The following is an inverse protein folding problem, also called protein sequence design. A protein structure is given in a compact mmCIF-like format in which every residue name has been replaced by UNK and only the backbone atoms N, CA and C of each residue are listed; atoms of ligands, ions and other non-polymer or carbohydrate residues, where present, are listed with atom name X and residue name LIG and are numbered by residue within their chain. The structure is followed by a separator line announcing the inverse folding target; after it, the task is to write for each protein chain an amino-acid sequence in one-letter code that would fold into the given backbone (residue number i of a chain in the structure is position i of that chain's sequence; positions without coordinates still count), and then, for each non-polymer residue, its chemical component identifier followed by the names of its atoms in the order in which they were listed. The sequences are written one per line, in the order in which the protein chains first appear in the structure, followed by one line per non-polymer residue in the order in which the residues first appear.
data_IF_351672023964
#
_entry.id   IF_351672023964
#
_cell.length_a   1.000
_cell.length_b   1.000
_cell.length_c   1.000
_cell.angle_alpha   90.00
_cell.angle_beta   90.00
_cell.angle_gamma   90.00
#
_symmetry.space_group_name_H-M   'P 1'
#
loop_
_entity.id
_entity.type
_entity.pdbx_description
1 polymer ?
#
# COMPACT_ATOMS: atom_id res chain seq x y z
N UNK A 1 18.12 24.70 -62.77
CA UNK A 1 17.60 24.22 -61.71
C UNK A 1 18.30 24.71 -60.56
N UNK A 2 18.09 25.62 -59.17
CA UNK A 2 19.43 25.57 -58.63
C UNK A 2 18.40 24.79 -56.85
N UNK A 3 19.16 23.70 -56.70
CA UNK A 3 18.86 22.76 -55.15
C UNK A 3 19.01 23.83 -54.36
N UNK A 4 18.55 24.59 -53.30
CA UNK A 4 18.47 24.99 -52.26
C UNK A 4 18.71 23.84 -51.02
N UNK A 5 19.93 23.64 -50.37
CA UNK A 5 19.79 23.37 -49.38
C UNK A 5 19.73 23.86 -47.82
N UNK A 6 18.63 23.61 -47.23
CA UNK A 6 18.25 23.87 -45.92
C UNK A 6 19.44 23.19 -44.88
N UNK A 7 20.04 24.09 -44.13
CA UNK A 7 20.70 23.69 -42.98
C UNK A 7 19.89 23.85 -41.89
N UNK A 8 19.51 22.61 -41.07
CA UNK A 8 18.74 22.84 -39.91
C UNK A 8 19.81 22.85 -38.68
N UNK A 9 20.00 24.32 -38.37
CA UNK A 9 21.07 24.11 -37.38
C UNK A 9 20.52 23.95 -35.61
N UNK A 10 20.26 22.55 -35.42
CA UNK A 10 19.54 22.27 -34.09
C UNK A 10 20.72 22.59 -33.14
N UNK A 11 20.21 24.03 -32.39
CA UNK A 11 21.01 24.29 -31.30
C UNK A 11 20.79 23.27 -30.03
N UNK A 12 21.48 22.80 -29.67
CA UNK A 12 21.79 21.64 -28.76
C UNK A 12 21.80 23.14 -27.08
N UNK A 13 20.87 23.69 -26.81
CA UNK A 13 21.05 24.23 -25.27
C UNK A 13 21.37 23.01 -24.24
N UNK A 14 23.25 23.57 -24.39
CA UNK A 14 23.95 22.93 -23.17
C UNK A 14 23.56 23.52 -22.07
N UNK A 15 22.29 23.20 -20.49
CA UNK A 15 22.83 23.73 -19.43
C UNK A 15 23.95 23.09 -18.93
N UNK A 16 24.72 23.81 -18.99
CA UNK A 16 25.93 23.08 -18.09
C UNK A 16 25.44 23.29 -16.33
N UNK A 17 25.19 21.82 -15.95
CA UNK A 17 24.82 21.71 -14.70
C UNK A 17 26.47 21.54 -14.29
N UNK A 18 27.18 22.69 -13.46
CA UNK A 18 28.46 22.23 -13.16
C UNK A 18 28.32 20.64 -11.67
N UNK A 19 28.69 19.96 -12.72
CA UNK A 19 28.55 18.73 -11.64
C UNK A 19 29.71 18.37 -10.56
N UNK A 20 29.85 18.77 -9.79
CA UNK A 20 30.86 18.60 -8.60
C UNK A 20 31.43 17.03 -8.62
N UNK A 21 32.69 17.29 -8.44
CA UNK A 21 33.31 16.17 -8.10
C UNK A 21 33.04 14.87 -7.55
N UNK A 22 31.79 15.19 -6.65
CA UNK A 22 31.00 13.74 -6.30
C UNK A 22 29.86 13.06 -7.01
N UNK A 23 29.50 13.79 -8.14
CA UNK A 23 28.63 13.51 -8.68
C UNK A 23 27.04 13.73 -8.12
N UNK A 24 26.79 14.33 -7.58
CA UNK A 24 25.75 15.32 -6.97
C UNK A 24 25.52 16.38 -7.63
N UNK A 25 24.03 16.65 -8.02
CA UNK A 25 23.76 17.79 -8.83
C UNK A 25 22.70 18.40 -7.91
N UNK A 26 22.47 19.81 -7.38
CA UNK A 26 21.47 20.67 -6.87
C UNK A 26 20.45 20.58 -8.10
N UNK A 27 19.15 20.17 -7.74
CA UNK A 27 17.73 20.56 -8.59
C UNK A 27 17.74 22.06 -8.13
N UNK A 28 17.93 22.74 -7.06
CA UNK A 28 17.58 24.03 -6.72
C UNK A 28 18.71 25.38 -6.32
N UNK A 29 18.65 25.74 -6.88
CA UNK A 29 20.19 27.01 -6.90
C UNK A 29 19.95 27.72 -5.99
N UNK A 30 18.57 27.92 -5.27
CA UNK A 30 18.56 29.03 -4.47
C UNK A 30 18.01 30.16 -4.62
N UNK A 31 18.04 30.49 -6.12
CA UNK A 31 17.64 31.84 -6.75
C UNK A 31 16.51 31.88 -7.96
N UNK A 32 16.23 31.08 -8.70
CA UNK A 32 15.07 30.51 -9.52
C UNK A 32 14.43 29.40 -9.31
N UNK A 33 13.38 29.00 -9.83
CA UNK A 33 12.80 27.69 -10.41
C UNK A 33 13.21 27.32 -11.75
N UNK A 34 14.24 27.61 -12.36
CA UNK A 34 14.69 27.31 -13.54
C UNK A 34 14.85 25.37 -13.29
N UNK A 35 14.34 24.34 -14.69
CA UNK A 35 13.75 23.13 -13.91
C UNK A 35 12.77 22.62 -13.38
N UNK A 36 11.98 23.55 -13.06
CA UNK A 36 10.87 23.24 -12.57
C UNK A 36 9.55 23.94 -13.06
N UNK A 37 8.49 23.13 -13.05
CA UNK A 37 7.19 23.83 -13.72
C UNK A 37 6.10 23.18 -12.70
N UNK A 38 4.82 24.44 -12.62
CA UNK A 38 3.95 24.00 -11.72
C UNK A 38 2.62 22.90 -12.34
N UNK A 39 2.35 21.84 -11.76
CA UNK A 39 1.08 21.02 -12.40
C UNK A 39 0.23 20.84 -11.18
N UNK A 40 -0.94 20.87 -11.86
CA UNK A 40 -2.29 20.95 -10.98
C UNK A 40 -1.87 21.79 -10.17
N UNK A 41 -3.43 22.04 -8.98
CA UNK A 41 -3.72 23.03 -8.02
C UNK A 41 -4.07 24.17 -8.91
N UNK A 42 -3.61 24.92 -7.57
CA UNK A 42 -3.55 26.88 -7.85
C UNK A 42 -2.52 27.37 -6.62
N UNK A 43 -1.87 26.40 -6.15
CA UNK A 43 -1.11 27.10 -4.80
C UNK A 43 0.29 27.90 -5.81
N UNK A 44 0.79 28.65 -4.97
CA UNK A 44 1.74 29.51 -5.01
C UNK A 44 2.97 29.04 -4.65
N UNK A 45 3.80 29.16 -5.52
CA UNK A 45 5.59 28.75 -5.17
C UNK A 45 6.58 29.76 -5.24
N UNK A 46 6.78 30.42 -4.70
CA UNK A 46 8.05 31.37 -4.45
C UNK A 46 9.47 31.26 -3.77
N UNK A 47 10.34 31.86 -3.92
CA UNK A 47 11.84 31.57 -3.66
C UNK A 47 11.63 32.81 -2.47
N UNK A 48 12.04 32.35 -1.55
CA UNK A 48 12.13 33.56 -0.12
C UNK A 48 13.68 32.84 0.65
N UNK A 49 14.15 33.75 0.64
CA UNK A 49 15.81 33.64 1.81
C UNK A 49 16.54 32.11 1.16
N UNK A 50 16.23 32.05 -0.19
CA UNK A 50 16.86 30.71 -0.60
C UNK A 50 16.05 29.47 -0.44
N UNK A 51 15.37 29.56 0.27
CA UNK A 51 14.21 28.54 -0.11
C UNK A 51 12.93 28.67 -1.15
N UNK A 52 12.51 27.42 -1.12
CA UNK A 52 11.40 27.17 -2.39
C UNK A 52 10.52 26.86 -1.53
N UNK A 53 9.35 28.19 -1.08
CA UNK A 53 7.71 28.06 -0.38
C UNK A 53 6.85 28.38 -0.85
N UNK A 54 5.96 27.11 -0.64
CA UNK A 54 4.75 26.55 -1.50
C UNK A 54 3.87 26.99 -0.09
N UNK A 55 2.58 27.65 -0.86
CA UNK A 55 1.65 28.65 0.05
C UNK A 55 0.05 28.12 0.11
N UNK A 56 -0.29 27.35 1.18
CA UNK A 56 -1.67 26.53 1.52
C UNK A 56 -2.50 27.62 0.61
N UNK A 57 -3.64 27.09 0.01
CA UNK A 57 -4.57 27.83 -0.81
C UNK A 57 -6.37 27.27 -0.75
N UNK A 58 -7.13 27.84 -0.21
CA UNK A 58 -8.64 27.36 -0.04
C UNK A 58 -9.34 26.53 -1.38
N UNK A 59 -9.83 26.00 -1.61
CA UNK A 59 -10.70 24.97 -2.87
C UNK A 59 -9.60 25.43 -3.52
N UNK A 60 -8.54 24.49 -3.98
CA UNK A 60 -7.51 24.36 -4.96
C UNK A 60 -7.58 22.68 -4.53
N UNK A 61 -7.28 22.03 -5.72
CA UNK A 61 -6.98 20.27 -5.48
C UNK A 61 -5.27 20.29 -5.00
N UNK A 62 -4.84 19.10 -4.50
CA UNK A 62 -3.21 19.57 -5.04
C UNK A 62 -2.54 19.88 -5.33
N UNK A 63 -1.23 20.49 -5.17
CA UNK A 63 -0.47 21.48 -6.41
C UNK A 63 0.46 20.70 -6.32
N UNK A 64 1.76 21.12 -7.12
CA UNK A 64 2.43 20.32 -7.46
C UNK A 64 3.61 21.11 -8.19
N UNK A 65 4.95 21.41 -7.63
CA UNK A 65 6.67 22.13 -8.26
C UNK A 65 7.12 20.88 -8.47
N UNK A 66 6.87 20.53 -9.67
CA UNK A 66 7.57 19.03 -10.21
C UNK A 66 9.00 19.30 -11.29
N UNK A 67 9.55 18.75 -11.42
CA UNK A 67 10.46 18.38 -12.50
C UNK A 67 10.67 18.91 -13.88
N UNK A 68 11.28 19.30 -14.46
CA UNK A 68 11.12 18.96 -16.09
C UNK A 68 11.04 18.20 -16.78
N UNK A 69 11.99 17.28 -16.12
CA UNK A 69 12.76 16.14 -16.63
C UNK A 69 12.52 14.80 -15.32
N UNK A 70 12.11 13.89 -15.69
CA UNK A 70 12.12 12.53 -15.05
C UNK A 70 13.27 11.82 -14.84
N UNK A 71 13.24 11.05 -13.65
CA UNK A 71 13.89 9.92 -13.28
C UNK A 71 14.13 9.10 -13.04
N UNK A 72 14.88 8.29 -13.29
CA UNK A 72 14.55 6.43 -12.77
C UNK A 72 15.33 5.96 -11.84
N UNK A 73 16.66 5.76 -11.63
CA UNK A 73 17.58 5.51 -10.61
C UNK A 73 18.14 6.32 -9.99
N UNK A 74 17.87 6.94 -9.12
CA UNK A 74 18.70 7.85 -8.12
C UNK A 74 18.71 8.02 -6.40
N UNK A 75 19.41 8.96 -5.80
CA UNK A 75 19.66 9.47 -4.64
C UNK A 75 18.76 10.55 -4.14
N UNK A 76 18.17 10.64 -3.31
CA UNK A 76 17.32 12.25 -3.53
C UNK A 76 17.65 12.46 -2.31
N UNK A 77 17.95 13.92 -1.68
CA UNK A 77 18.44 14.42 -0.35
C UNK A 77 17.56 15.97 -0.16
N UNK A 78 16.80 15.91 0.30
CA UNK A 78 16.38 17.34 0.27
C UNK A 78 15.77 17.41 1.85
N UNK A 79 15.74 19.11 2.30
CA UNK A 79 15.37 19.33 3.84
C UNK A 79 14.20 20.05 3.45
N UNK A 80 12.62 19.99 4.25
CA UNK A 80 11.41 20.26 4.49
C UNK A 80 11.11 20.92 5.86
N UNK A 81 10.38 21.61 5.95
CA UNK A 81 9.75 22.19 7.04
C UNK A 81 8.26 22.65 6.21
N UNK A 82 7.74 22.69 7.03
CA UNK A 82 5.83 23.65 7.10
C UNK A 82 5.30 23.42 8.38
N UNK A 83 4.20 24.31 8.07
CA UNK A 83 3.47 24.81 9.45
C UNK A 83 2.78 24.03 10.13
N UNK A 84 2.08 24.01 10.92
CA UNK A 84 1.69 23.01 11.82
C UNK A 84 0.01 22.69 11.15
N UNK A 85 0.10 21.21 11.28
CA UNK A 85 -1.54 20.79 10.99
C UNK A 85 -1.95 20.48 9.49
N UNK A 86 -0.58 21.25 8.80
CA UNK A 86 -0.79 20.71 7.15
C UNK A 86 -0.32 19.45 7.25
N UNK A 87 -0.51 18.95 5.59
CA UNK A 87 -0.05 17.57 5.02
C UNK A 87 0.66 18.03 3.96
N UNK A 88 1.83 17.37 3.40
CA UNK A 88 2.40 17.36 2.39
C UNK A 88 3.35 16.08 2.07
N UNK A 89 3.83 16.27 0.78
CA UNK A 89 5.04 15.08 0.25
C UNK A 89 6.20 15.51 -0.56
N UNK A 90 7.07 14.51 -0.69
CA UNK A 90 7.42 14.57 -2.31
C UNK A 90 7.28 13.25 -3.79
N UNK A 91 6.66 13.46 -4.59
CA UNK A 91 6.29 12.59 -5.27
C UNK A 91 7.62 12.43 -5.99
N UNK A 92 7.48 11.45 -6.16
CA UNK A 92 9.38 10.47 -7.14
C UNK A 92 8.66 9.52 -7.84
N UNK A 93 9.72 9.24 -8.90
CA UNK A 93 9.03 8.58 -10.41
C UNK A 93 7.19 8.46 -10.57
N UNK A 94 6.61 9.92 -10.79
CA UNK A 94 5.53 10.14 -10.91
C UNK A 94 4.96 10.39 -11.76
N UNK A 95 3.71 10.47 -12.44
CA UNK A 95 3.60 11.11 -13.90
C UNK A 95 2.42 12.03 -13.80
N UNK A 96 2.36 13.12 -14.86
CA UNK A 96 1.74 13.87 -14.49
C UNK A 96 0.90 13.87 -16.26
N UNK A 97 0.32 13.05 -16.87
CA UNK A 97 -0.51 12.68 -18.50
C UNK A 97 -1.83 13.67 -18.66
N UNK A 98 -1.88 14.65 -19.32
CA UNK A 98 -3.31 15.00 -19.84
C UNK A 98 -3.95 14.22 -20.33
N UNK A 99 -3.79 13.13 -20.49
CA UNK A 99 -4.86 12.22 -21.01
C UNK A 99 -5.17 11.50 -20.14
N UNK A 100 -4.57 11.39 -18.64
CA UNK A 100 -5.03 10.70 -17.65
C UNK A 100 -5.37 11.68 -16.29
N UNK A 101 -6.81 11.29 -16.04
CA UNK A 101 -7.12 11.78 -15.11
C UNK A 101 -6.97 13.53 -14.86
N UNK A 102 -7.32 14.48 -16.47
CA UNK A 102 -6.94 15.47 -16.44
C UNK A 102 -5.39 16.36 -16.17
N UNK A 103 -4.61 15.07 -16.21
CA UNK A 103 -3.36 15.21 -15.79
C UNK A 103 -2.92 15.33 -14.42
N UNK A 104 -3.72 15.04 -13.54
CA UNK A 104 -3.59 14.44 -12.24
C UNK A 104 -2.30 13.95 -12.16
N UNK A 105 -1.63 14.47 -10.86
CA UNK A 105 0.23 13.81 -10.36
C UNK A 105 -0.65 12.50 -10.00
N UNK A 106 0.10 11.48 -10.09
CA UNK A 106 -0.29 10.05 -9.63
C UNK A 106 0.98 9.40 -9.68
N UNK A 107 1.19 8.97 -8.51
CA UNK A 107 2.57 7.71 -8.48
C UNK A 107 3.21 7.76 -6.29
N UNK A 108 4.60 7.28 -6.39
CA UNK A 108 4.95 7.30 -5.40
C UNK A 108 4.91 8.51 -4.19
N UNK A 109 4.82 8.68 -3.61
CA UNK A 109 4.86 10.15 -2.36
C UNK A 109 5.82 9.59 -1.01
N UNK A 110 7.03 10.06 -1.37
CA UNK A 110 7.45 10.41 0.16
C UNK A 110 6.85 11.48 1.54
N UNK A 111 5.76 10.89 2.04
CA UNK A 111 4.85 11.69 2.82
C UNK A 111 5.77 12.33 3.92
N UNK A 112 4.75 13.64 3.94
CA UNK A 112 5.14 14.27 5.25
C UNK A 112 3.75 15.20 6.15
N UNK A 113 3.74 14.35 7.29
CA UNK A 113 2.44 14.51 7.71
C UNK A 113 2.86 15.17 9.58
N UNK A 114 2.03 15.94 9.41
CA UNK A 114 2.56 16.51 11.09
C UNK A 114 1.06 16.23 11.95
N UNK A 115 0.15 14.72 11.56
CA UNK A 115 -0.97 14.23 12.31
C UNK A 115 -0.35 13.42 13.45
N UNK A 116 -1.26 12.99 14.31
CA UNK A 116 -0.34 12.28 15.29
C UNK A 116 0.03 10.62 14.96
N UNK A 117 -0.75 10.11 13.53
CA UNK A 117 -0.17 8.72 13.02
C UNK A 117 1.19 8.80 12.82
N UNK A 118 2.05 9.85 12.40
CA UNK A 118 3.55 9.85 12.63
C UNK A 118 3.99 9.06 11.27
N UNK A 119 3.51 9.31 10.32
CA UNK A 119 3.87 8.37 8.88
C UNK A 119 4.75 9.35 7.80
N UNK A 120 5.39 10.43 8.21
CA UNK A 120 6.28 11.30 7.84
C UNK A 120 7.85 9.88 7.15
N UNK A 121 7.61 10.24 6.01
CA UNK A 121 8.90 9.29 5.26
C UNK A 121 8.23 8.13 5.36
N UNK A 122 6.99 7.46 5.23
CA UNK A 122 6.26 6.58 4.85
C UNK A 122 6.25 7.06 3.28
N UNK A 123 5.43 5.55 2.59
CA UNK A 123 5.16 5.82 1.15
C UNK A 123 3.56 5.86 0.47
N UNK A 124 3.29 6.49 0.03
CA UNK A 124 1.79 6.84 -0.48
C UNK A 124 1.94 6.63 -2.24
N UNK A 125 0.84 6.13 -2.13
CA UNK A 125 0.31 6.45 -3.81
C UNK A 125 -0.11 6.93 -4.35
N UNK A 126 -0.29 8.05 -4.69
CA UNK A 126 -0.92 9.26 -4.71
C UNK A 126 -2.15 8.44 -5.87
N UNK A 127 -3.07 8.87 -5.99
CA UNK A 127 -4.39 8.89 -7.10
C UNK A 127 -4.25 7.37 -7.77
N UNK A 128 -3.36 6.47 -6.57
CA UNK A 128 -3.34 4.75 -7.56
C UNK A 128 -3.76 4.16 -6.12
N UNK A 129 -2.51 3.82 -5.69
CA UNK A 129 -3.09 2.73 -4.62
C UNK A 129 -3.07 3.17 -2.95
N UNK A 130 -3.16 4.22 -2.80
CA UNK A 130 -2.89 4.82 -1.15
C UNK A 130 -1.43 4.07 -0.71
N UNK A 131 -1.99 3.95 0.80
CA UNK A 131 -0.96 3.74 1.50
C UNK A 131 -0.20 2.18 0.81
N UNK A 132 1.57 2.47 0.67
CA UNK A 132 1.74 1.20 0.29
C UNK A 132 3.05 0.52 1.76
N UNK A 133 3.49 2.05 2.47
CA UNK A 133 4.18 1.99 3.62
C UNK A 133 3.90 2.82 4.18
N UNK A 134 3.06 2.77 5.24
CA UNK A 134 2.38 3.24 6.60
C UNK A 134 3.33 2.63 7.37
N UNK A 135 4.28 4.04 8.24
CA UNK A 135 4.86 3.49 9.27
C UNK A 135 4.44 2.59 10.35
N UNK A 136 3.22 2.05 10.27
CA UNK A 136 3.15 0.92 11.19
C UNK A 136 3.95 -0.49 10.85
N UNK A 137 4.22 -0.64 9.81
CA UNK A 137 5.64 -1.74 9.22
C UNK A 137 6.86 -0.83 10.50
N UNK A 138 7.08 -0.13 10.59
CA UNK A 138 8.15 0.37 11.49
C UNK A 138 8.07 1.57 12.46
N UNK A 139 7.46 0.88 13.64
CA UNK A 139 6.93 1.84 14.93
C UNK A 139 8.13 2.44 15.28
N UNK A 140 9.40 2.27 14.76
CA UNK A 140 10.38 3.02 16.01
C UNK A 140 10.86 4.75 15.01
N UNK A 141 10.64 4.18 13.45
CA UNK A 141 10.97 5.15 12.97
C UNK A 141 9.86 6.61 13.24
N UNK A 142 8.50 6.58 13.61
CA UNK A 142 7.41 7.12 13.99
C UNK A 142 8.08 8.54 14.54
N UNK A 143 8.97 8.47 15.64
CA UNK A 143 9.31 9.34 16.22
C UNK A 143 10.47 10.14 15.20
N UNK A 144 11.26 9.96 14.51
CA UNK A 144 11.73 10.85 13.51
C UNK A 144 11.64 12.27 13.13
N UNK A 145 10.22 12.73 12.82
CA UNK A 145 9.87 13.93 12.46
C UNK A 145 9.58 14.93 13.44
N UNK A 146 10.45 16.19 13.24
CA UNK A 146 10.55 16.94 14.00
C UNK A 146 9.10 18.18 13.59
N UNK A 147 8.28 18.07 14.29
CA UNK A 147 7.16 18.65 13.88
C UNK A 147 7.38 20.29 13.92
N UNK A 148 6.95 21.22 13.18
CA UNK A 148 7.33 22.43 12.86
C UNK A 148 8.64 23.00 12.40
N UNK A 149 9.56 22.29 12.15
CA UNK A 149 11.43 22.43 12.13
C UNK A 149 11.84 21.83 11.18
N UNK A 150 13.02 21.90 10.23
CA UNK A 150 13.14 21.44 9.73
C UNK A 150 14.12 20.33 9.58
N UNK A 151 13.48 19.43 8.56
CA UNK A 151 13.86 18.04 8.45
C UNK A 151 14.50 17.42 7.29
N UNK A 152 15.45 16.44 7.47
CA UNK A 152 16.41 15.96 6.52
C UNK A 152 15.76 14.59 5.84
N UNK A 153 15.04 14.52 4.95
CA UNK A 153 14.81 13.61 4.28
C UNK A 153 15.98 12.71 3.24
N UNK A 154 16.35 11.56 3.12
CA UNK A 154 16.88 10.95 2.34
C UNK A 154 15.67 9.85 1.35
N UNK A 155 16.17 9.59 -0.27
CA UNK A 155 15.09 8.54 -0.99
C UNK A 155 16.37 8.29 -1.93
N UNK A 156 16.30 6.40 -1.84
CA UNK A 156 17.12 5.99 -2.56
C UNK A 156 15.90 4.80 -3.28
N UNK A 157 15.96 5.36 -4.97
CA UNK A 157 15.16 4.38 -5.98
C UNK A 157 16.38 3.93 -6.68
N UNK A 158 16.76 2.98 -6.39
CA UNK A 158 17.41 1.69 -7.20
C UNK A 158 16.33 0.76 -7.90
N UNK A 159 16.47 0.18 -9.13
CA UNK A 159 15.50 -0.97 -9.46
C UNK A 159 14.47 -1.05 -9.34
N UNK A 160 13.78 -1.72 -8.48
CA UNK A 160 12.39 -2.05 -7.98
C UNK A 160 12.11 -1.46 -6.45
N UNK A 161 13.67 -1.09 -6.15
CA UNK A 161 13.46 -0.74 -4.52
C UNK A 161 13.29 1.31 -4.27
N UNK A 162 12.83 1.19 -3.54
CA UNK A 162 12.14 2.47 -2.65
C UNK A 162 12.74 2.91 -1.05
N UNK A 163 13.82 3.39 -0.60
CA UNK A 163 13.89 3.29 0.49
C UNK A 163 13.88 4.91 1.36
N UNK A 164 13.31 5.06 2.22
CA UNK A 164 13.12 6.60 2.69
C UNK A 164 14.30 6.21 4.46
N UNK A 165 15.12 7.63 4.45
CA UNK A 165 15.42 8.17 6.36
C UNK A 165 14.91 9.60 6.18
N UNK A 166 14.54 9.49 7.40
CA UNK A 166 14.21 10.75 8.13
C UNK A 166 14.89 11.14 9.13
N UNK A 167 15.60 12.31 8.93
CA UNK A 167 16.47 12.60 10.28
C UNK A 167 17.35 11.52 10.40
N UNK A 168 18.14 10.87 9.52
CA UNK A 168 19.38 9.87 9.74
C UNK A 168 18.57 8.15 9.98
N UNK A 169 17.13 8.29 10.54
CA UNK A 169 16.93 7.05 10.77
C UNK A 169 15.72 6.28 9.63
N UNK A 170 16.36 5.34 9.60
CA UNK A 170 15.67 4.69 8.03
C UNK A 170 14.29 4.13 8.77
N UNK A 171 13.34 4.21 7.56
CA UNK A 171 12.12 4.72 8.05
C UNK A 171 10.71 3.42 7.11
N UNK A 172 10.94 3.19 5.52
CA UNK A 172 10.56 2.70 4.38
C UNK A 172 11.68 1.90 3.42
N UNK A 173 11.87 0.71 3.47
CA UNK A 173 11.86 -0.20 2.91
C UNK A 173 10.66 -1.03 1.59
N UNK A 174 10.18 -0.19 0.44
CA UNK A 174 9.36 -0.76 -0.31
C UNK A 174 10.13 -1.23 -1.38
N UNK A 175 9.61 -2.64 -1.92
CA UNK A 175 9.93 -2.90 -3.57
C UNK A 175 8.44 -3.43 -4.30
N UNK A 176 8.80 -2.57 -5.64
CA UNK A 176 7.40 -2.18 -6.37
C UNK A 176 8.30 -1.95 -7.83
N UNK A 177 7.42 -2.23 -8.67
CA UNK A 177 7.94 -2.47 -9.97
C UNK A 177 6.85 -1.34 -10.96
N UNK A 178 5.78 -0.53 -10.41
CA UNK A 178 4.93 -0.32 -11.14
C UNK A 178 5.15 1.07 -11.74
N UNK A 179 6.23 1.94 -11.18
CA UNK A 179 6.70 3.12 -11.81
C UNK A 179 8.24 2.82 -11.66
N UNK A 180 8.79 2.44 -13.18
CA UNK A 180 10.28 2.94 -13.50
C UNK A 180 10.89 4.47 -13.34
N UNK A 181 9.88 5.01 -13.97
CA UNK A 181 10.75 6.37 -14.28
C UNK A 181 9.32 7.63 -13.80
N UNK A 182 9.69 8.77 -13.26
CA UNK A 182 8.85 9.68 -13.37
C UNK A 182 9.05 11.08 -13.46
N UNK A 183 8.65 12.23 -12.81
CA UNK A 183 9.14 13.49 -12.10
C UNK A 183 9.20 13.62 -10.76
N UNK A 184 10.06 14.18 -10.18
CA UNK A 184 9.89 14.47 -8.69
C UNK A 184 9.32 15.83 -8.81
N UNK A 185 8.58 16.00 -7.28
CA UNK A 185 7.24 16.97 -7.61
C UNK A 185 6.97 17.55 -5.97
N UNK A 186 7.16 18.67 -5.53
CA UNK A 186 6.97 19.17 -4.42
C UNK A 186 5.34 19.24 -4.04
N UNK A 187 4.76 19.08 -3.11
CA UNK A 187 3.46 19.01 -2.99
C UNK A 187 3.12 20.18 -2.07
N UNK A 188 1.77 20.48 -2.54
CA UNK A 188 0.87 21.88 -1.70
C UNK A 188 -0.08 21.17 -1.45
N UNK A 189 -0.47 20.19 -0.42
CA UNK A 189 -1.84 19.50 -0.35
C UNK A 189 -3.06 20.58 -0.37
N UNK A 190 -4.03 19.70 -0.89
CA UNK A 190 -5.49 20.53 -0.36
C UNK A 190 -6.22 20.42 0.71
N UNK A 191 -6.72 21.54 1.34
CA UNK A 191 -6.85 22.23 2.46
C UNK A 191 -8.38 22.54 2.41
N UNK A 192 -9.24 21.93 1.19
CA UNK A 192 -10.44 22.29 1.11
C UNK A 192 -10.63 23.91 1.95
N UNK A 193 -12.02 23.78 2.75
CA UNK A 193 -12.30 25.46 2.72
C UNK A 193 -11.96 25.53 3.98
N UNK A 194 -10.44 24.45 4.26
CA UNK A 194 -10.58 25.46 6.30
C UNK A 194 -9.42 26.59 5.80
N UNK A 195 -10.32 27.79 6.24
CA UNK A 195 -10.08 29.19 6.38
C UNK A 195 -8.61 29.40 7.50
N UNK A 196 -8.75 28.35 8.45
CA UNK A 196 -7.51 28.39 9.49
C UNK A 196 -5.85 27.87 8.73
N UNK A 197 -6.12 27.60 8.13
CA UNK A 197 -4.72 26.72 7.31
C UNK A 197 -4.59 27.39 5.63
N UNK A 198 -5.18 28.51 5.41
CA UNK A 198 -4.81 29.15 3.89
C UNK A 198 -4.18 30.09 4.64
N UNK A 199 -2.41 30.34 3.46
CA UNK A 199 -1.94 30.96 3.71
C UNK A 199 -0.60 30.60 4.42
N UNK A 200 -0.93 29.11 5.20
CA UNK A 200 0.41 27.85 5.75
C UNK A 200 1.34 28.06 5.02
N UNK A 201 2.12 27.92 4.95
CA UNK A 201 3.30 27.61 4.47
C UNK A 201 4.26 26.15 4.32
N UNK A 202 4.73 25.43 3.05
CA UNK A 202 5.54 24.36 3.23
C UNK A 202 7.09 25.08 3.05
N UNK A 203 8.44 24.71 2.93
CA UNK A 203 9.19 25.03 2.78
C UNK A 203 10.32 24.31 2.79
N UNK A 204 11.05 24.36 1.41
CA UNK A 204 12.08 23.24 0.72
C UNK A 204 13.66 23.86 0.53
N UNK A 205 13.98 23.33 0.77
CA UNK A 205 15.80 23.62 0.27
C UNK A 205 17.03 22.50 0.13
N UNK A 206 18.10 22.69 -0.02
CA UNK A 206 18.74 21.81 -0.54
C UNK A 206 18.84 20.52 -0.45
N UNK A 207 18.01 20.72 -2.02
CA UNK A 207 17.32 20.14 -3.00
C UNK A 207 18.26 19.24 -4.02
N UNK A 208 18.84 17.95 -3.50
CA UNK A 208 20.31 17.82 -4.18
C UNK A 208 19.58 16.04 -4.78
N UNK A 209 20.41 15.57 -6.00
CA UNK A 209 20.01 14.38 -6.77
C UNK A 209 21.28 13.73 -7.02
N UNK A 210 21.71 12.44 -6.69
CA UNK A 210 22.60 11.52 -7.52
C UNK A 210 22.30 10.30 -8.21
N UNK A 211 22.31 10.31 -9.49
CA UNK A 211 22.14 9.35 -10.85
C UNK A 211 22.84 8.12 -11.29
N UNK A 212 24.08 8.64 -10.97
CA UNK A 212 25.42 7.76 -11.15
C UNK A 212 26.23 7.30 -10.17
N UNK A 213 26.79 5.98 -10.31
CA UNK A 213 27.49 5.46 -9.02
C UNK A 213 26.98 5.38 -7.76
N UNK A 214 25.46 4.75 -7.57
CA UNK A 214 24.89 5.06 -6.67
C UNK A 214 25.21 3.66 -5.66
N UNK A 215 25.67 2.62 -6.19
CA UNK A 215 25.86 1.59 -5.19
C UNK A 215 26.82 1.75 -4.29
N UNK A 216 27.83 2.92 -4.34
CA UNK A 216 29.11 3.26 -3.42
C UNK A 216 28.11 4.17 -2.03
N UNK A 217 26.57 5.34 -2.64
CA UNK A 217 26.71 6.16 -1.73
C UNK A 217 25.19 5.00 -1.07
N UNK A 218 24.98 3.89 -1.20
CA UNK A 218 23.64 3.42 -0.86
C UNK A 218 24.05 2.96 0.90
N UNK A 219 22.96 3.42 1.49
CA UNK A 219 22.68 3.46 3.05
C UNK A 219 22.17 2.08 2.82
N UNK A 220 22.28 1.42 4.18
CA UNK A 220 22.28 -0.29 4.86
C UNK A 220 20.93 0.29 5.27
N UNK A 221 19.86 -0.42 5.66
CA UNK A 221 18.76 0.21 6.06
C UNK A 221 18.35 -1.38 6.97
N UNK A 222 17.44 -1.07 8.85
CA UNK A 222 16.82 -2.14 9.72
C UNK A 222 15.35 -1.95 9.09
N UNK A 223 15.09 -0.93 8.12
CA UNK A 223 13.65 -1.35 8.39
C UNK A 223 12.79 -2.39 7.25
N UNK A 224 11.69 -2.84 7.88
CA UNK A 224 10.99 -3.74 7.42
C UNK A 224 10.86 -4.18 5.61
N UNK A 225 11.34 -5.10 5.33
CA UNK A 225 10.89 -4.97 3.75
C UNK A 225 9.69 -5.00 3.25
N UNK A 226 8.88 -4.16 2.64
CA UNK A 226 7.53 -4.80 2.38
C UNK A 226 7.35 -4.65 0.53
N UNK A 227 7.13 -5.78 0.21
CA UNK A 227 6.95 -5.91 -1.31
C UNK A 227 5.65 -6.30 -2.12
N UNK A 228 5.32 -5.47 -3.00
CA UNK A 228 4.20 -5.52 -3.89
C UNK A 228 4.02 -5.82 -5.34
N UNK A 229 5.36 -6.59 -5.29
CA UNK A 229 5.64 -7.48 -7.17
C UNK A 229 4.82 -8.59 -6.65
N UNK A 230 4.37 -8.65 -8.78
CA UNK A 230 3.15 -9.44 -8.41
C UNK A 230 3.83 -10.95 -8.73
N UNK A 231 3.01 -11.74 -7.56
CA UNK A 231 3.20 -13.61 -7.38
C UNK A 231 4.46 -13.77 -7.49
N UNK A 232 5.77 -13.00 -6.86
CA UNK A 232 6.84 -13.35 -6.58
C UNK A 232 7.50 -13.09 -5.52
N UNK A 233 8.36 -13.42 -5.42
CA UNK A 233 9.37 -13.20 -3.66
C UNK A 233 10.34 -12.63 -3.96
N UNK A 234 10.71 -11.53 -3.48
CA UNK A 234 12.20 -10.94 -2.96
C UNK A 234 13.04 -12.31 -2.76
N UNK A 235 14.51 -11.10 -2.54
CA UNK A 235 15.09 -12.62 -2.05
C UNK A 235 15.43 -12.38 -0.68
N UNK A 236 14.94 -11.36 -0.19
CA UNK A 236 14.37 -11.06 1.61
C UNK A 236 13.87 -11.84 1.73
N UNK A 237 12.46 -12.03 1.51
CA UNK A 237 11.37 -12.84 1.56
C UNK A 237 11.78 -14.34 1.36
N UNK A 238 12.28 -14.85 0.15
CA UNK A 238 12.49 -16.09 0.00
C UNK A 238 13.78 -16.06 1.59
N UNK A 239 15.07 -15.95 1.95
CA UNK A 239 15.44 -15.91 2.90
C UNK A 239 14.57 -15.75 4.43
N UNK A 240 13.46 -15.03 4.73
CA UNK A 240 12.90 -14.88 5.47
C UNK A 240 11.96 -16.21 5.72
N UNK A 241 11.75 -16.83 4.58
CA UNK A 241 11.33 -18.64 4.85
C UNK A 241 9.44 -18.92 3.90
N UNK A 242 9.49 -17.17 3.18
CA UNK A 242 7.63 -16.78 2.46
C UNK A 242 7.90 -17.74 1.30
N UNK A 243 6.56 -18.07 1.18
CA UNK A 243 6.42 -19.13 -0.20
C UNK A 243 5.36 -18.35 -0.62
N UNK A 244 4.96 -18.53 -2.23
CA UNK A 244 3.92 -18.81 -2.52
C UNK A 244 3.37 -19.64 -2.48
N UNK A 245 1.42 -19.07 -1.83
CA UNK A 245 0.72 -20.35 -2.26
C UNK A 245 -0.15 -20.21 -3.92
N UNK A 246 -0.08 -19.04 -4.73
CA UNK A 246 -0.11 -19.00 -5.99
C UNK A 246 0.92 -18.76 -7.11
N UNK A 247 1.07 -19.38 -8.31
CA UNK A 247 2.02 -18.58 -9.00
C UNK A 247 2.30 -17.66 -9.85
N UNK A 248 0.75 -16.97 -10.30
CA UNK A 248 0.28 -16.30 -11.10
C UNK A 248 -0.79 -17.48 -12.34
N UNK A 249 -0.06 -18.48 -12.29
CA UNK A 249 -0.35 -18.95 -13.89
C UNK A 249 -1.47 -20.14 -13.66
N UNK A 250 -0.97 -21.04 -12.62
CA UNK A 250 -2.40 -22.38 -12.33
C UNK A 250 -3.00 -22.70 -11.53
N UNK A 251 -3.38 -23.20 -11.26
CA UNK A 251 -4.83 -23.77 -9.43
C UNK A 251 -3.71 -24.80 -9.09
N UNK A 252 -2.58 -25.20 -9.14
CA UNK A 252 -1.55 -26.01 -8.35
C UNK A 252 -1.43 -25.83 -7.43
N UNK A 253 -1.66 -26.61 -6.02
CA UNK A 253 -1.72 -26.37 -4.61
C UNK A 253 -3.66 -26.17 -4.13
N UNK A 254 -4.55 -25.64 -4.97
CA UNK A 254 -5.98 -25.43 -4.72
C UNK A 254 -6.39 -26.21 -4.79
N UNK A 255 -7.42 -27.03 -4.38
CA UNK A 255 -8.72 -27.67 -4.23
C UNK A 255 -10.08 -26.97 -4.35
N UNK A 256 -11.04 -27.56 -5.10
CA UNK A 256 -12.38 -27.24 -4.93
C UNK A 256 -12.56 -27.96 -3.32
N UNK A 257 -13.13 -27.21 -2.61
CA UNK A 257 -13.39 -27.57 -0.97
C UNK A 257 -14.66 -28.71 -0.90
N UNK A 258 -15.52 -28.64 -2.59
CA UNK A 258 -16.40 -29.67 -2.28
C UNK A 258 -16.15 -31.30 -2.32
N UNK A 259 -15.36 -31.47 -3.60
CA UNK A 259 -14.66 -32.49 -3.54
C UNK A 259 -13.47 -32.56 -4.00
N UNK A 260 -12.54 -31.76 -3.41
CA UNK A 260 -10.96 -31.95 -3.27
C UNK A 260 -10.61 -32.02 -4.58
N UNK A 261 -10.77 -31.95 -5.78
CA UNK A 261 -10.16 -31.82 -6.86
C UNK A 261 -9.72 -30.47 -7.31
N UNK A 262 -9.25 -30.31 -8.50
CA UNK A 262 -8.67 -29.17 -9.15
C UNK A 262 -10.18 -28.39 -9.29
N UNK A 263 -9.92 -27.10 -8.70
CA UNK A 263 -11.01 -26.54 -9.64
C UNK A 263 -10.75 -25.81 -10.93
N UNK A 264 -12.54 -26.44 -11.58
CA UNK A 264 -12.92 -26.53 -12.51
C UNK A 264 -13.74 -25.40 -13.60
N UNK A 265 -14.26 -25.13 -12.36
CA UNK A 265 -15.49 -23.93 -12.57
C UNK A 265 -15.54 -22.62 -11.50
N UNK A 266 -15.62 -21.43 -11.66
CA UNK A 266 -16.03 -20.02 -10.68
C UNK A 266 -14.69 -19.17 -10.52
N UNK A 267 -13.64 -19.98 -10.80
CA UNK A 267 -12.13 -19.77 -11.14
C UNK A 267 -11.59 -19.31 -12.40
N UNK A 268 -11.30 -18.23 -12.46
CA UNK A 268 -10.57 -17.69 -14.19
C UNK A 268 -9.24 -17.10 -13.51
N UNK A 269 -8.21 -17.12 -14.02
CA UNK A 269 -7.23 -16.84 -14.48
C UNK A 269 -7.23 -15.81 -15.85
N UNK A 270 -6.99 -14.31 -15.18
CA UNK A 270 -6.74 -13.32 -16.28
C UNK A 270 -5.50 -12.30 -15.79
N UNK A 271 -4.80 -11.95 -16.38
CA UNK A 271 -4.01 -10.73 -16.08
C UNK A 271 -2.92 -10.83 -14.75
N UNK A 272 -2.32 -12.42 -14.17
CA UNK A 272 -2.21 -12.83 -13.66
C UNK A 272 -2.71 -12.64 -12.17
N UNK A 273 -3.98 -12.62 -12.01
CA UNK A 273 -4.91 -12.23 -11.10
C UNK A 273 -6.01 -13.67 -11.24
N UNK A 274 -6.23 -14.24 -10.15
CA UNK A 274 -6.96 -15.55 -9.84
C UNK A 274 -8.20 -14.65 -9.40
N UNK A 275 -9.49 -14.88 -10.04
CA UNK A 275 -10.39 -14.23 -10.11
C UNK A 275 -12.21 -15.32 -9.30
N UNK A 276 -12.72 -15.10 -8.72
CA UNK A 276 -13.64 -15.38 -8.29
C UNK A 276 -15.02 -15.30 -9.06
N UNK A 277 -15.75 -15.96 -9.77
CA UNK A 277 -17.06 -15.79 -10.48
C UNK A 277 -16.80 -14.36 -11.57
N UNK A 278 -15.96 -14.47 -12.42
CA UNK A 278 -15.91 -13.41 -13.30
C UNK A 278 -16.77 -13.77 -14.30
N UNK A 279 -17.81 -12.49 -14.34
CA UNK A 279 -18.67 -12.70 -15.73
C UNK A 279 -19.80 -14.06 -15.24
N UNK A 280 -19.76 -14.89 -16.92
CA UNK A 280 -20.45 -15.94 -16.54
C UNK A 280 -20.13 -17.25 -15.97
N UNK A 281 -18.47 -17.49 -15.60
CA UNK A 281 -17.69 -18.72 -15.10
C UNK A 281 -18.37 -18.41 -13.22
N UNK A 282 -19.70 -18.59 -12.73
CA UNK A 282 -19.95 -18.37 -11.69
C UNK A 282 -20.02 -20.21 -10.84
N UNK A 283 -20.26 -19.65 -9.63
CA UNK A 283 -20.85 -20.87 -8.87
C UNK A 283 -20.04 -22.22 -8.91
N UNK A 284 -18.50 -21.54 -8.76
CA UNK A 284 -17.85 -22.84 -8.86
C UNK A 284 -17.70 -23.39 -7.35
N UNK A 285 -17.89 -22.64 -6.46
CA UNK A 285 -17.51 -23.17 -4.73
C UNK A 285 -16.04 -22.24 -4.34
N UNK A 286 -15.92 -22.93 -2.64
CA UNK A 286 -14.97 -22.41 -2.47
C UNK A 286 -13.69 -23.03 -2.86
N UNK A 287 -12.03 -22.51 -2.97
CA UNK A 287 -10.80 -23.08 -3.08
C UNK A 287 -10.43 -23.34 -1.95
N UNK A 288 -9.25 -24.51 -1.31
CA UNK A 288 -8.58 -24.17 -0.32
C UNK A 288 -7.34 -24.95 -0.03
N UNK A 289 -6.49 -24.46 0.35
CA UNK A 289 -5.29 -25.15 0.08
C UNK A 289 -4.74 -26.45 0.34
N UNK A 290 -3.76 -27.48 -0.62
CA UNK A 290 -3.79 -28.85 -0.49
C UNK A 290 -3.28 -29.24 0.68
N UNK A 291 -2.76 -28.04 1.34
CA UNK A 291 -1.84 -27.91 3.11
C UNK A 291 -2.38 -27.51 4.06
N UNK A 292 -2.26 -27.90 5.14
CA UNK A 292 -2.58 -27.23 6.62
C UNK A 292 -1.41 -26.76 6.83
N UNK A 293 -2.06 -25.49 7.82
CA UNK A 293 -1.11 -24.30 8.44
C UNK A 293 -1.29 -24.55 9.51
N UNK A 294 -0.35 -24.20 10.77
CA UNK A 294 -0.19 -24.06 12.25
C UNK A 294 -0.48 -22.55 12.25
N UNK A 295 0.84 -22.27 12.63
CA UNK A 295 1.20 -20.88 12.61
C UNK A 295 1.93 -20.21 11.49
N UNK A 296 1.34 -18.87 11.17
CA UNK A 296 1.53 -18.59 9.69
C UNK A 296 1.79 -17.02 10.00
N UNK A 297 1.88 -16.22 9.00
CA UNK A 297 2.02 -15.12 8.19
C UNK A 297 1.33 -15.80 7.04
N UNK A 298 0.13 -14.94 6.60
CA UNK A 298 -0.73 -14.97 5.54
C UNK A 298 -0.41 -13.32 4.89
N UNK A 299 -0.41 -13.62 3.39
CA UNK A 299 -0.37 -12.04 2.90
C UNK A 299 -1.13 -12.02 1.63
N UNK A 300 -1.78 -11.40 1.33
CA UNK A 300 -3.39 -11.64 -0.24
C UNK A 300 -3.33 -10.51 0.02
N UNK A 301 -2.79 -9.53 -1.79
CA UNK A 301 -3.63 -8.66 -2.09
C UNK A 301 -5.30 -8.84 -3.05
N UNK A 302 -6.24 -8.21 -2.57
CA UNK A 302 -7.04 -8.72 -2.88
C UNK A 302 -8.43 -7.49 -3.68
N UNK A 303 -8.79 -7.40 -4.40
CA UNK A 303 -9.72 -6.37 -4.97
C UNK A 303 -11.08 -6.61 -4.85
N UNK A 304 -12.64 -6.11 -4.63
CA UNK A 304 -13.72 -6.35 -4.93
C UNK A 304 -14.49 -5.64 -5.56
N UNK A 305 -15.77 -5.69 -6.35
CA UNK A 305 -16.52 -5.08 -7.02
C UNK A 305 -17.36 -4.57 -6.52
N UNK A 306 -18.45 -3.70 -6.94
CA UNK A 306 -19.47 -3.53 -5.94
C UNK A 306 -20.60 -4.03 -5.48
N UNK A 307 -20.45 -3.61 -3.55
CA UNK A 307 -21.77 -4.88 -3.53
C UNK A 307 -21.55 -6.60 -3.64
N UNK A 308 -19.78 -6.42 -3.44
CA UNK A 308 -19.45 -8.08 -3.74
C UNK A 308 -18.98 -8.72 -2.27
N UNK A 309 -19.21 -9.68 -1.84
CA UNK A 309 -18.74 -10.87 -0.85
C UNK A 309 -17.97 -11.70 -0.85
N UNK A 310 -17.18 -11.93 0.21
CA UNK A 310 -15.98 -12.75 -0.17
C UNK A 310 -15.44 -13.01 0.99
N UNK A 311 -14.95 -13.65 1.02
CA UNK A 311 -14.06 -14.30 2.80
C UNK A 311 -12.48 -14.94 2.39
N UNK A 312 -11.61 -14.74 3.28
CA UNK A 312 -10.48 -15.50 3.49
C UNK A 312 -10.21 -16.44 4.78
N UNK A 313 -10.85 -17.47 5.03
CA UNK A 313 -11.17 -18.23 5.61
C UNK A 313 -9.61 -18.88 6.28
N UNK A 314 -9.67 -20.10 8.02
CA UNK A 314 -8.29 -20.51 8.26
C UNK A 314 -8.36 -21.15 9.22
N UNK A 315 -7.65 -22.29 9.55
CA UNK A 315 -8.53 -23.43 10.24
C UNK A 315 -9.32 -24.01 9.66
N UNK A 316 -9.66 -24.51 8.31
CA UNK A 316 -10.13 -25.42 7.84
C UNK A 316 -10.29 -26.45 8.02
N UNK A 317 -11.44 -27.50 7.84
CA UNK A 317 -11.12 -28.92 8.44
C UNK A 317 -11.42 -29.69 7.49
N UNK A 318 -10.93 -30.73 7.02
CA UNK A 318 -11.71 -31.82 5.99
C UNK A 318 -13.50 -31.87 6.71
N UNK A 319 -13.97 -32.44 5.92
CA UNK A 319 -15.64 -32.90 5.97
C UNK A 319 -16.07 -34.11 6.78
N UNK A 320 -15.98 -33.93 7.84
CA UNK A 320 -15.76 -35.37 8.84
C UNK A 320 -17.50 -36.11 8.26
N UNK A 321 -18.17 -35.91 7.07
CA UNK A 321 -19.20 -36.22 6.79
C UNK A 321 -19.16 -36.75 5.15
N UNK A 322 -18.12 -36.57 4.68
CA UNK A 322 -18.06 -37.22 3.19
C UNK A 322 -16.97 -36.55 2.63
N UNK A 323 -16.38 -36.52 1.03
CA UNK A 323 -15.76 -35.88 0.57
C UNK A 323 -15.38 -34.45 0.84
N UNK A 324 -13.93 -33.84 0.54
CA UNK A 324 -14.09 -32.04 0.49
C UNK A 324 -13.83 -31.76 1.62
N UNK A 325 -14.22 -30.77 2.04
CA UNK A 325 -13.68 -29.53 3.32
C UNK A 325 -15.11 -28.77 3.61
N UNK A 326 -14.80 -28.91 4.96
CA UNK A 326 -15.71 -27.58 5.47
C UNK A 326 -16.02 -26.02 5.06
N UNK A 327 -16.83 -25.66 4.59
CA UNK A 327 -16.85 -24.24 4.67
C UNK A 327 -16.94 -23.30 5.61
N UNK A 328 -16.47 -23.83 7.08
CA UNK A 328 -16.82 -23.28 8.42
C UNK A 328 -15.13 -23.28 8.85
N UNK A 329 -14.90 -21.83 9.33
CA UNK A 329 -13.54 -21.46 10.07
C UNK A 329 -13.94 -19.83 10.52
N UNK A 330 -12.71 -19.62 11.08
CA UNK A 330 -12.52 -18.18 11.55
C UNK A 330 -12.09 -17.42 9.83
N UNK A 331 -13.04 -16.26 10.21
CA UNK A 331 -13.30 -15.66 8.54
C UNK A 331 -12.55 -14.08 8.65
N UNK A 332 -11.38 -13.95 7.52
CA UNK A 332 -11.12 -11.98 7.27
C UNK A 332 -12.40 -12.03 6.19
N UNK A 333 -13.18 -11.19 6.27
CA UNK A 333 -13.68 -10.53 5.93
C UNK A 333 -13.89 -9.52 4.36
N UNK A 334 -14.51 -10.07 3.60
CA UNK A 334 -14.12 -9.13 2.33
C UNK A 334 -15.68 -8.68 2.05
N UNK A 335 -15.75 -7.27 1.97
CA UNK A 335 -17.08 -7.09 1.61
C UNK A 335 -17.28 -5.33 1.55
N UNK A 336 -18.66 -5.39 0.22
CA UNK A 336 -18.59 -3.76 0.02
C UNK A 336 -19.70 -2.92 1.10
N UNK A 337 -18.52 -2.65 2.82
CA UNK A 337 -19.24 -2.03 3.70
C UNK A 337 -20.55 -0.63 3.29
N UNK A 338 -20.33 -0.55 2.22
CA UNK A 338 -21.36 0.56 1.52
C UNK A 338 -22.72 0.14 0.98
N UNK A 339 -22.05 -0.71 0.11
CA UNK A 339 -23.83 -1.01 -0.92
C UNK A 339 -24.15 -2.89 -0.29
N UNK A 340 -23.28 -3.77 0.13
CA UNK A 340 -23.96 -5.16 0.59
C UNK A 340 -24.27 -4.86 2.04
N UNK A 341 -26.21 -5.91 2.00
CA UNK A 341 -26.48 -5.43 3.12
C UNK A 341 -25.86 -6.20 4.43
N UNK A 342 -25.06 -7.43 4.10
CA UNK A 342 -24.34 -7.69 5.49
C UNK A 342 -23.62 -7.25 6.00
N UNK A 343 -23.65 -5.92 5.81
CA UNK A 343 -22.47 -4.73 6.37
C UNK A 343 -23.31 -4.25 7.63
N UNK A 344 -24.69 -4.48 7.15
CA UNK A 344 -25.90 -4.12 8.18
C UNK A 344 -26.46 -4.99 9.36
N UNK A 345 -25.99 -6.01 8.68
CA UNK A 345 -26.35 -7.17 9.88
C UNK A 345 -25.09 -7.30 10.72
N UNK A 346 -25.74 -8.68 11.80
CA UNK A 346 -24.55 -8.55 13.00
C UNK A 346 -24.20 -7.85 14.20
N UNK A 347 -23.41 -7.57 14.89
CA UNK A 347 -23.28 -6.76 15.95
C UNK A 347 -22.42 -5.59 16.09
N UNK A 348 -22.19 -4.51 15.74
CA UNK A 348 -21.53 -3.63 15.76
C UNK A 348 -20.41 -3.36 14.83
N UNK A 349 -20.61 -3.27 13.30
CA UNK A 349 -19.94 -3.91 12.15
C UNK A 349 -19.19 -5.00 12.20
N UNK A 350 -19.50 -6.54 13.24
CA UNK A 350 -18.61 -7.41 13.08
C UNK A 350 -18.63 -8.39 11.23
N UNK A 351 -19.76 -8.34 10.40
CA UNK A 351 -19.65 -8.22 9.72
C UNK A 351 -19.11 -7.39 8.35
N UNK A 352 -18.16 -6.59 8.51
CA UNK A 352 -17.81 -5.49 7.35
C UNK A 352 -16.30 -5.83 7.31
N UNK A 353 -15.82 -5.35 6.17
CA UNK A 353 -14.64 -6.03 5.37
C UNK A 353 -13.62 -5.66 6.63
N UNK A 354 -12.87 -6.69 6.60
CA UNK A 354 -11.61 -7.30 7.29
C UNK A 354 -11.81 -7.36 8.69
N UNK A 355 -13.39 -7.69 9.36
CA UNK A 355 -13.79 -8.06 10.77
C UNK A 355 -13.34 -9.56 10.66
N UNK A 356 -13.13 -9.93 11.78
CA UNK A 356 -13.49 -11.19 11.88
C UNK A 356 -14.78 -11.70 11.93
N UNK A 357 -15.43 -12.03 10.91
CA UNK A 357 -16.93 -12.22 10.77
C UNK A 357 -17.78 -12.87 11.34
N UNK A 358 -18.76 -12.09 12.19
CA UNK A 358 -19.68 -12.04 12.89
C UNK A 358 -19.46 -12.83 14.19
N UNK A 359 -17.93 -12.25 14.34
CA UNK A 359 -17.70 -12.20 15.79
C UNK A 359 -16.85 -11.15 16.09
N UNK A 360 -15.71 -10.14 15.77
CA UNK A 360 -15.05 -8.93 16.28
C UNK A 360 -15.23 -8.06 14.80
N UNK A 361 -15.54 -6.69 14.72
CA UNK A 361 -15.29 -5.39 14.32
C UNK A 361 -13.90 -5.09 13.96
N UNK A 362 -14.19 -4.82 12.94
CA UNK A 362 -12.86 -4.12 12.37
C UNK A 362 -12.41 -3.01 13.13
N UNK A 363 -11.50 -2.55 13.52
CA UNK A 363 -11.00 -1.33 14.77
C UNK A 363 -10.01 -1.09 14.55
N UNK A 364 -8.97 0.02 13.88
CA UNK A 364 -7.93 0.31 13.78
C UNK A 364 -7.77 1.06 15.28
N UNK A 365 -8.66 2.05 15.49
CA UNK A 365 -7.85 2.68 17.12
C UNK A 365 -8.59 2.11 18.22
N UNK A 366 -8.68 0.84 18.23
CA UNK A 366 -8.62 -0.11 19.25
C UNK A 366 -7.05 -0.37 19.41
N UNK A 367 -6.27 -0.25 18.49
CA UNK A 367 -4.48 -0.61 18.04
C UNK A 367 -3.64 0.73 18.10
N UNK A 368 -4.04 1.69 17.33
CA UNK A 368 -3.76 2.95 17.37
C UNK A 368 -4.59 3.99 17.28
N UNK A 369 -4.97 4.66 18.53
CA UNK A 369 -6.02 5.99 18.54
C UNK A 369 -5.57 6.99 17.76
N UNK A 370 -4.47 7.44 17.16
CA UNK A 370 -4.45 8.23 15.92
C UNK A 370 -4.96 7.50 14.74
N UNK A 371 -5.13 6.04 14.54
CA UNK A 371 -6.13 5.73 13.60
C UNK A 371 -7.38 5.78 13.83
N UNK A 372 -8.16 6.78 13.48
CA UNK A 372 -9.43 7.12 14.05
C UNK A 372 -10.95 6.08 13.03
N UNK A 373 -10.18 5.81 11.99
CA UNK A 373 -11.31 4.84 10.93
C UNK A 373 -10.29 4.00 10.09
N UNK A 374 -10.79 2.92 9.90
CA UNK A 374 -10.43 1.54 9.04
C UNK A 374 -10.26 2.35 7.68
N UNK A 375 -8.83 1.77 7.67
CA UNK A 375 -8.42 2.71 5.80
C UNK A 375 -8.47 1.44 4.95
N UNK A 376 -9.45 1.60 4.20
CA UNK A 376 -9.50 0.80 2.78
C UNK A 376 -9.55 1.69 1.75
N UNK A 377 -9.01 1.62 0.50
CA UNK A 377 -9.13 1.88 -0.72
C UNK A 377 -10.09 2.16 -1.67
N UNK A 378 -11.30 1.10 -1.30
CA UNK A 378 -12.20 0.67 -1.90
C UNK A 378 -12.47 -0.03 -3.02
N UNK A 379 -14.03 0.32 -3.37
CA UNK A 379 -14.62 -0.60 -4.52
C UNK A 379 -13.20 -0.52 -5.51
N UNK A 380 -12.99 -1.88 -6.30
CA UNK A 380 -12.22 -1.99 -7.28
C UNK A 380 -10.80 -1.62 -7.38
N UNK A 381 -10.60 -1.10 -6.09
CA UNK A 381 -9.10 -0.62 -5.92
C UNK A 381 -8.15 -1.95 -5.03
N UNK A 382 -7.04 -2.38 -4.94
CA UNK A 382 -6.26 -3.07 -4.28
C UNK A 382 -5.85 -3.35 -3.02
N UNK A 383 -6.50 -3.79 -2.28
CA UNK A 383 -6.44 -4.11 -0.60
C UNK A 383 -5.61 -5.25 -0.12
N UNK A 384 -4.49 -4.89 0.52
CA UNK A 384 -3.35 -5.71 1.41
C UNK A 384 -4.42 -6.27 2.50
N UNK A 385 -4.59 -7.84 2.81
CA UNK A 385 -5.25 -8.68 3.88
C UNK A 385 -3.62 -9.18 4.02
N UNK A 386 -3.80 -9.17 5.91
CA UNK A 386 -2.59 -9.46 6.60
C UNK A 386 -2.79 -10.55 7.37
N UNK A 387 -3.09 -11.90 7.64
CA UNK A 387 -3.18 -12.54 9.00
C UNK A 387 -2.16 -13.10 8.84
N UNK A 388 -2.24 -13.13 10.93
CA UNK A 388 -0.88 -13.63 11.56
C UNK A 388 -1.68 -14.57 12.65
N UNK A 389 -1.22 -15.86 13.02
CA UNK A 389 -0.57 -16.45 13.77
C UNK A 389 -0.08 -17.02 14.29
N UNK A 390 0.05 -17.38 15.53
CA UNK A 390 0.89 -17.27 16.78
C UNK A 390 0.34 -17.86 17.86
N UNK A 391 0.44 -19.64 17.53
CA UNK A 391 -0.11 -19.98 18.90
C UNK A 391 -1.87 -19.80 18.47
N UNK A 392 -2.21 -19.49 19.85
CA UNK A 392 -3.34 -19.16 20.25
C UNK A 392 -3.96 -17.59 19.67
N UNK A 393 -3.32 -16.73 19.37
CA UNK A 393 -3.10 -15.38 19.46
C UNK A 393 -3.05 -15.19 17.75
N UNK A 394 -4.43 -15.04 17.31
CA UNK A 394 -4.66 -13.78 15.57
C UNK A 394 -5.05 -12.87 15.90
N UNK A 395 -4.29 -12.29 14.67
CA UNK A 395 -4.68 -10.99 14.45
C UNK A 395 -4.54 -10.64 12.85
N UNK A 396 -5.67 -9.92 12.45
CA UNK A 396 -5.92 -9.20 11.26
C UNK A 396 -5.42 -7.65 10.94
N UNK A 397 -4.69 -7.89 9.43
CA UNK A 397 -4.36 -6.41 9.22
C UNK A 397 -4.83 -5.82 8.03
N UNK A 398 -5.24 -4.47 7.66
CA UNK A 398 -5.22 -4.06 6.36
C UNK A 398 -5.17 -3.03 5.71
N UNK A 399 -3.96 -3.60 4.98
CA UNK A 399 -3.24 -2.35 4.45
C UNK A 399 -2.19 -1.75 5.09
N UNK A 400 -1.67 -2.83 6.27
CA UNK A 400 -0.18 -2.59 7.08
C UNK A 400 -1.02 -2.56 8.60
N UNK A 401 -2.37 -1.87 8.96
CA UNK A 401 -3.00 -1.14 10.04
C UNK A 401 -3.45 -2.68 10.74
N UNK A 402 -3.28 -2.61 12.03
CA UNK A 402 -3.78 -4.03 12.88
C UNK A 402 -5.34 -3.21 12.92
N UNK A 403 -5.75 -4.01 13.05
CA UNK A 403 -7.40 -3.65 12.58
C UNK A 403 -8.45 -4.84 14.01
N UNK A 404 -8.02 -6.81 14.28
CA UNK A 404 -8.32 -7.08 14.99
C UNK A 404 -7.19 -7.94 15.56
N UNK A 405 -7.77 -8.12 16.72
CA UNK A 405 -6.54 -9.00 17.97
C UNK A 405 -7.34 -9.94 18.49
N UNK A 406 -7.42 -11.57 18.90
CA UNK A 406 -8.03 -12.35 19.62
C UNK A 406 -7.16 -13.28 19.66
N UNK A 407 -7.12 -14.64 21.16
CA UNK A 407 -7.06 -15.81 21.55
C UNK A 407 -8.15 -16.30 21.62
N UNK A 408 -7.56 -17.22 20.81
CA UNK A 408 -8.31 -18.67 20.52
C UNK A 408 -8.54 -19.51 21.67
N UNK A 409 -9.55 -20.13 22.22
CA UNK A 409 -9.78 -21.05 23.18
C UNK A 409 -10.08 -20.46 24.46
N UNK A 410 -9.95 -19.67 25.18
CA UNK A 410 -10.13 -18.28 26.28
C UNK A 410 -11.59 -18.75 26.42
N UNK A 411 -11.70 -18.66 27.56
CA UNK A 411 -13.78 -18.20 27.60
C UNK A 411 -14.02 -16.96 27.36
N UNK A 412 -13.38 -16.05 27.23
CA UNK A 412 -13.45 -14.54 26.22
C UNK A 412 -13.91 -15.35 24.80
N UNK A 413 -13.01 -16.18 24.18
CA UNK A 413 -13.52 -16.39 22.49
C UNK A 413 -14.75 -17.08 23.05
N UNK A 414 -15.08 -18.37 24.01
CA UNK A 414 -16.25 -19.06 24.12
C UNK A 414 -17.46 -18.46 24.19
N UNK A 415 -17.48 -17.01 24.93
CA UNK A 415 -18.37 -16.34 25.19
C UNK A 415 -18.65 -15.60 24.27
N UNK A 416 -17.85 -15.43 23.13
CA UNK A 416 -18.16 -14.61 22.00
C UNK A 416 -18.50 -15.25 21.05
N UNK A 417 -18.26 -16.80 21.24
CA UNK A 417 -18.69 -17.93 20.25
C UNK A 417 -19.82 -17.92 20.10
N UNK A 418 -20.35 -18.37 21.13
CA UNK A 418 -21.72 -18.30 21.91
C UNK A 418 -22.91 -17.76 21.76
N UNK A 419 -22.41 -16.10 21.06
CA UNK A 419 -23.27 -15.18 20.80
C UNK A 419 -23.46 -14.60 19.19
N UNK A 420 -22.74 -15.62 18.32
CA UNK A 420 -22.91 -15.52 17.21
C UNK A 420 -22.99 -16.40 16.31
N UNK A 421 -23.77 -16.49 14.94
CA UNK A 421 -24.25 -17.80 14.26
C UNK A 421 -23.37 -18.94 14.10
N UNK A 422 -22.06 -18.96 14.86
CA UNK A 422 -21.22 -20.35 15.53
C UNK A 422 -21.65 -20.92 16.37
N UNK A 423 -22.16 -20.27 17.34
CA UNK A 423 -22.75 -21.04 18.80
C UNK A 423 -22.98 -22.21 18.64
N UNK A 424 -23.27 -22.72 17.88
CA UNK A 424 -23.73 -24.61 17.41
C UNK A 424 -22.32 -25.28 16.54
N UNK A 425 -21.87 -24.86 16.39
CA UNK A 425 -20.47 -25.09 16.06
C UNK A 425 -19.40 -25.56 16.82
N UNK A 426 -19.57 -26.95 17.61
CA UNK A 426 -18.44 -27.45 18.31
C UNK A 426 -16.84 -26.86 17.86
N UNK A 427 -16.49 -26.69 18.43
CA UNK A 427 -14.78 -26.49 18.69
C UNK A 427 -14.15 -25.40 17.30
N UNK A 428 -15.41 -24.67 17.40
CA UNK A 428 -15.40 -23.65 16.19
C UNK A 428 -13.96 -22.87 16.54
N UNK A 429 -13.25 -22.33 15.32
CA UNK A 429 -11.42 -21.86 15.73
C UNK A 429 -10.92 -22.45 16.56
N UNK A 430 -10.80 -23.67 16.98
CA UNK A 430 -9.96 -24.12 18.28
C UNK A 430 -9.14 -25.00 17.37
N UNK A 431 -9.12 -25.49 16.43
CA UNK A 431 -8.55 -26.28 15.57
C UNK A 431 -7.00 -25.90 15.67
N UNK A 432 -5.69 -26.92 15.96
CA UNK A 432 -4.46 -26.57 15.78
C UNK A 432 -3.93 -26.21 14.45
N UNK A 433 -4.18 -26.80 13.51
CA UNK A 433 -4.34 -26.79 12.11
C UNK A 433 -5.33 -26.61 11.34
N UNK A 434 -5.23 -25.89 10.16
CA UNK A 434 -5.75 -26.37 9.12
C UNK A 434 -6.17 -25.46 7.94
N UNK A 435 -6.59 -25.91 7.23
CA UNK A 435 -6.08 -25.45 5.02
C UNK A 435 -6.76 -23.76 5.72
N UNK A 436 -6.35 -23.15 4.12
CA UNK A 436 -6.88 -21.42 3.81
C UNK A 436 -7.80 -21.63 2.72
N UNK A 437 -8.77 -21.09 2.84
CA UNK A 437 -9.81 -20.99 1.95
C UNK A 437 -10.05 -19.65 1.79
N UNK A 438 -10.35 -19.55 -0.11
CA UNK A 438 -10.72 -18.48 -0.26
C UNK A 438 -12.28 -18.70 -1.07
N UNK A 439 -13.58 -17.69 -0.44
CA UNK A 439 -14.34 -17.96 -0.12
C UNK A 439 -15.28 -17.49 -2.03
N UNK A 440 -15.98 -18.73 -2.44
CA UNK A 440 -16.96 -18.30 -3.18
C UNK A 440 -18.28 -17.52 -3.17
N UNK A 441 -18.71 -16.12 -2.90
CA UNK A 441 -19.83 -15.71 -3.02
C UNK A 441 -20.86 -15.47 -3.65
N UNK A 442 -20.64 -15.96 -4.65
CA UNK A 442 -21.21 -15.73 -6.77
C UNK A 442 -20.80 -14.37 -6.48
N UNK A 443 -20.06 -13.29 -6.02
CA UNK A 443 -19.84 -12.28 -6.15
C UNK A 443 -18.09 -12.02 -6.87
N UNK A 444 -18.03 -11.31 -7.69
CA UNK A 444 -16.76 -11.14 -8.33
C UNK A 444 -15.92 -10.32 -7.42
N UNK A 445 -14.46 -11.42 -7.25
CA UNK A 445 -13.39 -11.00 -5.92
C UNK A 445 -12.11 -11.53 -6.87
N UNK A 446 -11.08 -10.23 -7.00
CA UNK A 446 -10.05 -10.51 -7.35
C UNK A 446 -8.88 -10.97 -6.35
N UNK A 447 -7.55 -11.86 -6.30
CA UNK A 447 -6.98 -12.00 -5.88
C UNK A 447 -5.39 -12.16 -6.63
N UNK A 448 -4.35 -12.00 -5.69
CA UNK A 448 -3.19 -11.97 -6.35
C UNK A 448 -1.92 -12.25 -5.12
N UNK A 449 -0.67 -12.01 -5.23
CA UNK A 449 0.37 -12.01 -4.53
C UNK A 449 -0.26 -12.95 -3.07
N UNK A 450 -0.61 -14.10 -3.30
CA UNK A 450 -1.11 -14.74 -2.02
C UNK A 450 0.67 -15.98 -1.58
N UNK A 451 0.85 -15.33 -0.46
CA UNK A 451 1.92 -15.54 0.01
C UNK A 451 1.85 -15.98 1.45
N UNK A 452 2.44 -17.04 2.08
CA UNK A 452 2.54 -17.35 3.52
C UNK A 452 3.78 -17.46 3.78
N UNK A 453 4.08 -16.99 5.37
CA UNK A 453 5.40 -17.59 5.95
C UNK A 453 5.08 -18.50 6.96
N UNK A 454 5.36 -19.76 6.80
CA UNK A 454 5.34 -20.06 8.22
C UNK A 454 6.17 -20.09 9.41
N UNK A 455 5.63 -20.41 10.52
CA UNK A 455 6.29 -19.61 11.95
C UNK A 455 6.52 -21.05 13.18
N UNK A 456 7.84 -20.92 13.41
CA UNK A 456 8.30 -22.18 14.51
C UNK A 456 7.59 -21.77 15.65
#
# INVERSE_FOLDING_TARGET
MKKISFLLLLALFVSGAFAAKSGWVNLFNGKNLDGWKVVNGNADYKIVNGEIVGTSICNSPNSFLATAVNYSDFILEYEMKMDRGLNSGVQIRSISDPAVMNGRVHGYQIECDDSERAWSAGIYDEARRGWLYPLEYNQAAKKSYKKGDWNSYRVECIGNTIRTWLNGVPCANLVDDMTASGLIALQVHAIGDRKEDEGKTICWRNIRIKTEKLAAEQKKTDAPEVSYLNNSLTKAEQKEGWKLLWDGKSMNGWLNARDGKLPTKGWTILDNEVVANLKDNKGGGDIVTGKEYKNFILEIDFKFTPRANGGIKYFIQPNPMGEGFSNIGCEYQILDDKLHPDAKLGINGNRTLASLYDLIPANSQKFDPAQSVKRSNGVNQWERARIEVRGEKVAHYLNGIKIVEYIRGTSEWKALVATSKFAKVAGFGEFATGHILLQDHVDEVHYRNIKIKELK
#
